data_IF_414174296081
#
_entry.id   IF_414174296081
#
_cell.length_a   1.000
_cell.length_b   1.000
_cell.length_c   1.000
_cell.angle_alpha   90.00
_cell.angle_beta   90.00
_cell.angle_gamma   90.00
#
_symmetry.space_group_name_H-M   'P 1'
#
loop_
_entity.id
_entity.type
_entity.pdbx_description
1 polymer ?
#
# COMPACT_ATOMS: atom_id res chain seq x y z
N UNK A 1 13.91 -10.27 -3.21
CA UNK A 1 13.52 -8.90 -3.63
C UNK A 1 14.88 -8.40 -2.78
N UNK A 2 15.48 -7.22 -3.84
CA UNK A 2 16.86 -6.58 -2.97
C UNK A 2 16.48 -6.13 -1.76
N UNK A 3 17.35 -6.14 -0.52
CA UNK A 3 16.82 -5.77 0.78
C UNK A 3 16.61 -4.20 1.09
N UNK A 4 15.51 -3.95 2.17
CA UNK A 4 15.41 -2.78 2.10
C UNK A 4 15.69 -2.52 3.69
N UNK A 5 15.41 -1.34 4.25
CA UNK A 5 15.47 -1.61 5.68
C UNK A 5 14.04 -1.31 6.20
N UNK A 6 12.89 -1.29 5.62
CA UNK A 6 11.50 -1.19 6.00
C UNK A 6 10.71 -2.09 5.50
N UNK A 7 11.47 -3.29 5.16
CA UNK A 7 10.67 -4.74 4.28
C UNK A 7 11.65 -5.67 5.14
N UNK A 8 10.74 -6.29 5.97
CA UNK A 8 10.67 -7.96 6.36
C UNK A 8 11.82 -8.88 5.81
N UNK A 9 13.04 -9.04 5.95
CA UNK A 9 13.95 -9.98 5.25
C UNK A 9 13.08 -11.50 5.10
N UNK A 10 13.26 -11.76 4.05
CA UNK A 10 12.94 -13.50 3.79
C UNK A 10 13.43 -14.10 5.01
N UNK A 11 12.37 -15.08 5.51
CA UNK A 11 12.84 -15.86 6.90
C UNK A 11 13.90 -16.70 6.36
N UNK A 12 14.44 -17.16 7.50
CA UNK A 12 15.78 -17.66 7.09
C UNK A 12 15.79 -18.95 7.90
N UNK A 13 14.78 -19.41 8.55
CA UNK A 13 14.76 -20.69 9.00
C UNK A 13 12.99 -21.13 8.83
N UNK A 14 13.39 -22.32 7.49
CA UNK A 14 11.98 -23.38 7.28
C UNK A 14 11.30 -24.18 8.19
N UNK A 15 9.91 -24.24 8.52
CA UNK A 15 9.54 -25.03 9.47
C UNK A 15 8.97 -26.43 8.58
N UNK A 16 9.51 -27.61 8.89
CA UNK A 16 9.53 -28.45 8.23
C UNK A 16 8.33 -29.51 8.88
N UNK A 17 7.63 -30.60 8.37
CA UNK A 17 6.73 -31.43 9.40
C UNK A 17 6.81 -32.66 8.19
N UNK A 18 6.87 -34.17 8.55
CA UNK A 18 7.08 -35.18 7.63
C UNK A 18 5.69 -35.99 8.61
N UNK A 19 4.93 -36.64 7.66
CA UNK A 19 3.85 -37.69 8.09
C UNK A 19 4.94 -39.42 7.61
N UNK A 20 4.96 -39.78 8.97
CA UNK A 20 5.35 -41.17 8.52
C UNK A 20 4.40 -42.20 7.48
N UNK A 21 3.16 -41.60 7.32
CA UNK A 21 2.18 -42.78 6.57
C UNK A 21 2.48 -42.10 5.63
N UNK A 22 3.45 -41.07 4.90
CA UNK A 22 3.74 -40.45 3.22
C UNK A 22 4.85 -41.31 3.12
N UNK A 23 5.58 -42.11 3.78
CA UNK A 23 7.36 -42.38 3.66
C UNK A 23 8.18 -41.45 3.79
N UNK A 24 7.71 -40.47 4.91
CA UNK A 24 8.79 -39.77 5.17
C UNK A 24 8.82 -38.54 4.56
N UNK A 25 7.95 -38.48 3.56
CA UNK A 25 7.90 -36.76 2.46
C UNK A 25 7.96 -35.78 3.72
N UNK A 26 9.04 -34.61 3.35
CA UNK A 26 9.21 -33.46 4.19
C UNK A 26 8.26 -32.77 3.33
N UNK A 27 7.14 -32.15 4.51
CA UNK A 27 6.21 -30.96 3.62
C UNK A 27 6.80 -29.21 4.70
N UNK A 28 7.18 -28.49 4.07
CA UNK A 28 7.05 -26.87 4.05
C UNK A 28 6.09 -26.66 4.88
N UNK A 29 5.44 -26.39 6.32
CA UNK A 29 4.56 -26.30 6.82
C UNK A 29 4.73 -24.42 7.52
N UNK A 30 5.83 -23.66 7.35
CA UNK A 30 5.74 -22.01 7.46
C UNK A 30 7.16 -22.04 7.79
N UNK A 31 7.41 -20.42 8.09
CA UNK A 31 9.05 -20.47 8.31
C UNK A 31 8.74 -19.35 9.84
N UNK A 32 10.34 -19.08 10.54
CA UNK A 32 9.75 -18.04 11.54
C UNK A 32 10.97 -17.11 10.98
N UNK A 33 10.27 -15.68 11.49
CA UNK A 33 10.58 -14.51 11.64
C UNK A 33 10.81 -14.15 12.79
N UNK A 34 11.67 -12.67 13.11
CA UNK A 34 12.45 -12.04 14.21
C UNK A 34 10.82 -11.69 15.15
N UNK A 35 10.49 -11.82 15.98
CA UNK A 35 9.65 -11.09 16.59
C UNK A 35 9.59 -9.61 16.95
N UNK A 36 8.50 -9.09 16.16
CA UNK A 36 8.23 -7.36 16.61
C UNK A 36 7.63 -7.29 17.47
N UNK A 37 8.10 -6.78 18.83
CA UNK A 37 7.42 -6.68 19.95
C UNK A 37 6.55 -5.51 20.16
N UNK A 38 6.93 -4.19 19.30
CA UNK A 38 5.60 -2.97 19.28
C UNK A 38 4.78 -3.11 18.37
N UNK A 39 4.26 -4.92 18.25
CA UNK A 39 2.89 -4.57 17.65
C UNK A 39 2.65 -4.29 15.93
N UNK A 40 1.56 -4.28 15.55
CA UNK A 40 1.66 -3.60 14.44
C UNK A 40 0.50 -2.48 14.52
N UNK A 41 0.96 -1.89 13.28
CA UNK A 41 0.24 -0.23 13.26
C UNK A 41 -1.09 -0.26 13.43
N UNK A 42 -1.90 -1.72 12.99
CA UNK A 42 -3.30 -1.18 13.37
C UNK A 42 -3.41 -1.45 14.40
N UNK A 43 -2.58 -2.10 15.91
CA UNK A 43 -2.81 -2.33 17.16
C UNK A 43 -2.18 -0.92 17.79
N UNK A 44 -1.56 -0.16 17.47
CA UNK A 44 -1.10 1.24 17.54
C UNK A 44 -2.40 1.81 17.57
N UNK A 45 -2.89 2.22 16.29
CA UNK A 45 -3.77 2.71 15.84
C UNK A 45 -4.83 3.02 16.58
N UNK A 46 -5.56 1.55 16.51
CA UNK A 46 -6.72 1.23 17.68
C UNK A 46 -6.45 1.21 18.78
N UNK A 47 -5.71 1.34 19.75
CA UNK A 47 -5.15 1.58 21.01
C UNK A 47 -5.61 2.87 21.28
N UNK A 48 -5.40 3.64 20.35
CA UNK A 48 -5.48 5.19 20.76
C UNK A 48 -7.10 5.86 21.26
N UNK A 49 -7.95 5.57 20.52
CA UNK A 49 -9.23 6.03 20.73
C UNK A 49 -9.54 5.59 22.09
N UNK A 50 -9.29 4.23 22.63
CA UNK A 50 -9.28 3.96 24.02
C UNK A 50 -8.47 4.25 24.78
N UNK A 51 -7.40 4.13 24.66
CA UNK A 51 -6.36 4.88 26.04
C UNK A 51 -6.33 6.53 25.97
N UNK A 52 -6.91 7.27 24.61
CA UNK A 52 -6.87 8.68 24.43
C UNK A 52 -5.55 8.90 24.19
N UNK A 53 -5.00 8.19 23.88
CA UNK A 53 -3.47 8.45 23.27
C UNK A 53 -3.65 9.27 22.21
N UNK A 54 -3.02 10.39 21.90
CA UNK A 54 -2.26 11.23 20.41
C UNK A 54 -1.04 10.79 20.11
N UNK A 55 -0.42 10.17 19.15
CA UNK A 55 0.71 9.66 18.54
C UNK A 55 1.17 10.65 18.12
N UNK A 56 2.66 10.45 18.29
CA UNK A 56 3.35 11.95 17.98
C UNK A 56 3.17 12.05 16.52
N UNK A 57 3.52 13.68 16.22
CA UNK A 57 3.63 13.71 15.14
C UNK A 57 4.91 12.95 14.12
N UNK A 58 6.04 13.33 15.01
CA UNK A 58 7.66 12.61 14.57
C UNK A 58 7.27 10.91 14.10
N UNK A 59 6.27 10.18 14.72
CA UNK A 59 6.29 9.15 14.53
C UNK A 59 5.19 9.05 13.17
N UNK A 60 4.26 9.69 13.42
CA UNK A 60 3.19 9.50 12.40
C UNK A 60 4.16 10.07 10.96
N UNK A 61 5.07 11.19 11.12
CA UNK A 61 5.89 11.23 9.92
C UNK A 61 6.92 10.24 9.01
N UNK A 62 7.46 9.62 10.20
CA UNK A 62 8.37 8.87 10.42
C UNK A 62 7.79 7.49 9.76
N UNK A 63 7.04 6.98 10.14
CA UNK A 63 6.05 6.00 9.22
C UNK A 63 5.18 5.80 8.70
N UNK A 64 4.99 7.20 7.62
CA UNK A 64 4.56 8.03 6.26
C UNK A 64 5.76 7.55 5.39
N UNK A 65 6.92 7.89 5.91
CA UNK A 65 8.02 8.38 4.72
C UNK A 65 8.50 6.66 4.97
N UNK A 66 8.70 5.74 6.03
CA UNK A 66 8.87 4.54 5.42
C UNK A 66 8.29 3.67 4.94
N UNK A 67 7.11 3.92 4.83
CA UNK A 67 5.95 3.03 3.91
C UNK A 67 6.53 3.61 2.83
N UNK A 68 6.13 4.98 2.24
CA UNK A 68 6.27 4.80 0.84
C UNK A 68 7.92 5.02 0.36
N UNK A 69 8.97 4.72 1.31
CA UNK A 69 10.14 4.44 0.59
C UNK A 69 10.09 3.08 0.43
N UNK A 70 9.76 2.22 1.08
CA UNK A 70 9.50 0.72 1.17
C UNK A 70 8.76 0.23 -0.25
N UNK A 71 7.70 0.70 -0.37
CA UNK A 71 6.31 0.76 -1.80
C UNK A 71 7.49 1.22 -3.19
N UNK A 72 7.90 2.79 -2.86
CA UNK A 72 8.65 3.28 -3.68
C UNK A 72 10.26 2.13 -4.01
N UNK A 73 10.68 1.01 -3.23
CA UNK A 73 11.52 0.45 -3.32
C UNK A 73 11.09 -0.95 -3.97
N UNK A 74 9.73 -1.32 -3.49
CA UNK A 74 9.43 -2.30 -4.24
C UNK A 74 8.91 -2.15 -5.84
N UNK A 75 8.54 -0.82 -5.83
CA UNK A 75 8.28 -0.60 -7.90
C UNK A 75 9.24 -0.84 -8.10
N UNK A 76 10.68 0.63 -8.15
CA UNK A 76 11.74 1.07 -8.83
C UNK A 76 12.98 0.07 -8.29
N UNK A 77 12.74 -0.70 -7.76
CA UNK A 77 14.14 -2.17 -7.55
C UNK A 77 14.18 -2.79 -8.16
N UNK A 78 12.62 -3.80 -7.21
CA UNK A 78 12.27 -4.81 -6.89
C UNK A 78 11.76 -4.82 -8.27
N UNK A 79 11.19 -4.11 -8.55
CA UNK A 79 10.23 -4.64 -9.87
C UNK A 79 8.81 -5.32 -9.08
N UNK A 80 7.91 -5.17 -8.60
CA UNK A 80 7.60 -6.05 -7.64
C UNK A 80 6.20 -5.17 -6.95
N UNK A 81 5.22 -5.45 -6.76
CA UNK A 81 4.15 -4.96 -5.68
C UNK A 81 3.62 -5.63 -4.24
N UNK A 82 3.23 -4.43 -3.90
CA UNK A 82 2.48 -4.80 -2.60
C UNK A 82 0.72 -5.27 -2.72
N UNK A 83 -0.09 -6.41 -2.41
CA UNK A 83 -1.33 -5.99 -3.16
C UNK A 83 -2.09 -5.48 -1.87
N UNK A 84 -1.68 -6.17 -0.47
CA UNK A 84 -2.78 -6.11 0.52
C UNK A 84 -2.31 -4.88 1.76
N UNK A 85 -1.70 -3.62 1.07
CA UNK A 85 -1.30 -2.27 1.71
C UNK A 85 -2.81 -2.23 3.00
N UNK A 86 -2.14 -2.39 4.05
CA UNK A 86 -3.31 -2.51 5.74
C UNK A 86 -2.10 -2.08 6.39
N UNK A 87 -2.85 -1.61 7.74
CA UNK A 87 -2.05 -1.31 8.71
C UNK A 87 -1.40 -2.17 9.61
N UNK A 88 -2.26 -3.36 9.34
CA UNK A 88 -2.06 -5.14 10.42
C UNK A 88 -0.81 -5.42 9.85
N UNK A 89 0.15 -5.04 8.43
CA UNK A 89 0.74 -5.81 7.88
C UNK A 89 2.35 -4.67 7.46
N UNK A 90 1.95 -3.60 9.48
CA UNK A 90 3.12 -3.30 9.24
C UNK A 90 3.73 -3.23 10.73
N UNK A 91 4.66 -4.14 10.94
CA UNK A 91 5.11 -4.35 12.44
C UNK A 91 5.67 -3.25 12.71
N UNK A 92 5.99 -2.87 13.98
CA UNK A 92 7.35 -1.60 14.70
C UNK A 92 8.40 -2.92 15.24
N UNK A 93 9.30 -2.68 15.01
CA UNK A 93 10.84 -2.98 15.79
C UNK A 93 10.49 -2.21 17.23
N UNK A 94 11.81 -2.31 18.31
CA UNK A 94 11.93 -2.09 19.30
C UNK A 94 12.23 -0.84 19.04
N UNK A 95 12.67 0.09 18.32
CA UNK A 95 13.26 1.50 17.83
C UNK A 95 12.00 2.22 16.90
N UNK A 96 10.71 1.32 17.27
CA UNK A 96 9.44 1.91 16.36
C UNK A 96 9.87 2.20 15.13
N UNK A 97 10.41 1.51 14.25
CA UNK A 97 10.87 0.97 13.04
C UNK A 97 9.88 0.63 12.10
N UNK A 98 9.26 0.67 11.11
CA UNK A 98 8.07 0.20 10.44
C UNK A 98 8.85 -0.53 9.34
N UNK A 99 8.13 -1.93 9.31
CA UNK A 99 8.60 -3.14 8.45
C UNK A 99 7.28 -3.48 7.68
N UNK A 100 7.14 -3.56 6.80
CA UNK A 100 6.11 -4.25 5.74
C UNK A 100 6.21 -5.49 5.55
N UNK A 101 5.10 -6.10 5.86
CA UNK A 101 5.22 -7.97 6.09
C UNK A 101 4.26 -8.24 4.77
N UNK A 102 3.92 -10.09 5.19
CA UNK A 102 2.91 -10.37 4.25
C UNK A 102 2.86 -10.37 2.92
N UNK A 103 4.06 -10.90 2.44
CA UNK A 103 4.29 -10.39 0.91
C UNK A 103 3.53 -11.52 0.71
N UNK A 104 3.10 -12.74 0.67
CA UNK A 104 2.68 -14.03 0.27
C UNK A 104 0.87 -14.10 0.04
N UNK A 105 0.34 -12.70 0.66
CA UNK A 105 -1.29 -12.45 0.40
C UNK A 105 -1.61 -12.42 -0.93
N UNK A 106 -2.75 -12.51 -2.03
CA UNK A 106 -3.10 -12.04 -2.75
C UNK A 106 -4.56 -11.66 -3.07
N UNK A 107 -4.83 -11.68 -1.92
CA UNK A 107 -6.16 -10.36 -1.25
C UNK A 107 -5.73 -8.92 -1.20
N UNK A 108 -6.70 -8.16 -1.11
CA UNK A 108 -6.61 -7.06 -1.07
C UNK A 108 -7.36 -6.41 0.01
N UNK A 109 -7.30 -5.25 0.97
CA UNK A 109 -8.55 -4.91 1.84
C UNK A 109 -9.42 -4.20 1.07
N UNK A 110 -10.88 -4.26 1.12
CA UNK A 110 -11.93 -3.29 0.91
C UNK A 110 -11.72 -1.86 1.15
N UNK A 111 -11.11 -1.83 2.40
CA UNK A 111 -10.92 -0.25 3.15
C UNK A 111 -9.64 0.35 2.16
N UNK A 112 -9.03 -0.56 1.21
CA UNK A 112 -7.74 0.53 0.94
C UNK A 112 -6.98 -0.02 -0.58
N UNK A 113 -8.05 -0.85 -1.20
CA UNK A 113 -7.70 -1.19 -2.62
C UNK A 113 -8.26 -0.13 -3.45
N UNK A 114 -7.94 0.25 -4.73
CA UNK A 114 -8.30 1.32 -5.25
C UNK A 114 -9.67 0.79 -6.19
N UNK A 115 -10.23 1.86 -6.20
CA UNK A 115 -11.90 1.41 -6.91
C UNK A 115 -11.63 0.66 -8.38
N UNK A 116 -10.47 1.45 -9.40
CA UNK A 116 -10.39 0.42 -10.68
C UNK A 116 -9.62 -0.92 -10.28
N UNK A 117 -8.82 -1.72 -9.22
CA UNK A 117 -8.34 -2.43 -9.19
C UNK A 117 -9.19 -3.42 -8.66
N UNK A 118 -10.83 -3.58 -8.70
CA UNK A 118 -11.53 -4.39 -7.71
C UNK A 118 -12.11 -5.76 -8.99
N UNK A 119 -10.93 -5.71 -10.14
CA UNK A 119 -11.11 -7.32 -10.80
C UNK A 119 -12.40 -6.74 -12.04
N UNK A 120 -12.59 -5.62 -12.24
CA UNK A 120 -14.04 -5.46 -13.25
C UNK A 120 -13.23 -4.39 -14.57
N UNK A 121 -11.99 -4.09 -14.09
CA UNK A 121 -11.42 -3.38 -15.25
C UNK A 121 -9.90 -3.83 -16.31
N UNK A 122 -9.94 -3.34 -17.17
CA UNK A 122 -8.48 -3.70 -18.00
C UNK A 122 -8.15 -1.95 -17.86
N UNK A 123 -6.71 -2.30 -18.26
CA UNK A 123 -6.17 -0.85 -18.42
C UNK A 123 -5.55 -1.16 -19.22
N UNK A 124 -5.20 0.11 -20.39
CA UNK A 124 -4.00 0.42 -21.38
C UNK A 124 -3.51 1.90 -21.28
N UNK A 125 -2.43 1.52 -21.77
CA UNK A 125 -1.34 2.80 -21.25
C UNK A 125 -1.57 3.57 -22.81
N UNK A 126 -2.15 4.50 -22.68
CA UNK A 126 -1.52 5.31 -24.32
C UNK A 126 -1.15 6.74 -23.97
N UNK A 127 -0.07 7.05 -25.45
CA UNK A 127 0.94 8.03 -24.85
C UNK A 127 0.35 9.37 -25.47
N UNK A 128 0.08 10.30 -24.96
CA UNK A 128 -0.50 11.51 -25.84
C UNK A 128 0.51 12.48 -26.09
N UNK A 129 0.37 12.88 -27.04
CA UNK A 129 1.40 13.94 -27.66
C UNK A 129 1.25 15.29 -26.49
N UNK A 130 2.01 15.84 -25.80
CA UNK A 130 1.65 16.89 -25.39
C UNK A 130 2.06 18.13 -26.15
N UNK A 131 0.82 18.85 -26.42
CA UNK A 131 0.51 20.32 -27.00
C UNK A 131 1.17 20.72 -26.39
N UNK A 132 2.61 21.51 -26.35
CA UNK A 132 3.50 22.57 -25.77
C UNK A 132 4.15 23.14 -26.76
N UNK A 133 3.84 24.24 -27.96
CA UNK A 133 4.92 24.88 -28.70
C UNK A 133 6.31 25.08 -28.12
N UNK A 134 7.14 24.35 -28.61
CA UNK A 134 8.35 25.31 -27.83
C UNK A 134 9.61 24.34 -27.33
N UNK A 135 8.87 23.42 -26.95
CA UNK A 135 10.14 22.43 -25.74
C UNK A 135 10.08 21.29 -26.06
N UNK A 136 11.12 19.94 -26.10
CA UNK A 136 11.68 18.66 -26.15
C UNK A 136 9.84 18.01 -25.44
N UNK A 137 9.62 16.68 -26.61
CA UNK A 137 8.37 15.71 -26.69
C UNK A 137 8.62 15.08 -25.38
N UNK A 138 7.96 15.63 -24.21
CA UNK A 138 7.48 14.40 -23.23
C UNK A 138 6.30 14.53 -23.28
N UNK A 139 5.77 13.03 -23.73
CA UNK A 139 4.41 12.39 -23.96
C UNK A 139 4.27 11.88 -22.62
N UNK A 140 3.10 12.45 -22.45
CA UNK A 140 2.67 11.86 -20.87
C UNK A 140 1.88 10.48 -20.78
N UNK A 141 2.23 9.92 -20.37
CA UNK A 141 1.31 8.42 -20.14
C UNK A 141 -0.09 8.52 -19.87
N UNK A 142 -1.34 8.06 -20.63
CA UNK A 142 -2.39 8.09 -20.03
C UNK A 142 -3.14 6.98 -19.61
N UNK A 143 -4.13 6.13 -18.78
CA UNK A 143 -4.23 5.20 -18.36
C UNK A 143 -6.05 5.20 -18.83
N UNK A 144 -5.89 4.17 -19.49
CA UNK A 144 -7.41 3.85 -20.02
C UNK A 144 -8.12 3.01 -19.53
N UNK A 145 -9.25 3.16 -18.39
CA UNK A 145 -9.42 2.00 -17.60
C UNK A 145 -10.87 1.45 -18.78
N UNK A 146 -11.06 0.20 -19.16
CA UNK A 146 -12.90 -0.45 -19.59
C UNK A 146 -13.00 -1.02 -19.06
N UNK A 147 -14.40 -1.49 -18.68
CA UNK A 147 -14.79 -2.37 -18.25
C UNK A 147 -14.75 -3.39 -18.47
N UNK A 148 -14.17 -4.74 -18.14
CA UNK A 148 -13.79 -5.99 -18.62
C UNK A 148 -15.73 -6.88 -19.13
N UNK A 149 -15.82 -7.21 -20.06
CA UNK A 149 -16.96 -7.25 -21.02
C UNK A 149 -16.69 -8.96 -21.34
N UNK A 150 -15.39 -9.54 -21.11
CA UNK A 150 -15.45 -11.70 -21.18
C UNK A 150 -16.49 -12.12 -20.50
N UNK A 151 -15.88 -13.33 -20.26
CA UNK A 151 -16.20 -14.32 -19.41
C UNK A 151 -15.93 -13.88 -18.06
N UNK A 152 -16.69 -14.15 -16.71
CA UNK A 152 -16.68 -13.83 -15.79
C UNK A 152 -15.48 -13.72 -14.91
N UNK A 153 -14.69 -12.89 -14.34
CA UNK A 153 -13.71 -13.46 -13.61
C UNK A 153 -13.76 -13.72 -12.17
N UNK A 154 -13.23 -14.99 -12.07
CA UNK A 154 -13.48 -15.76 -10.96
C UNK A 154 -12.17 -16.11 -10.52
N UNK A 155 -11.10 -16.28 -9.84
CA UNK A 155 -10.53 -17.43 -9.24
C UNK A 155 -9.64 -16.98 -8.21
N UNK A 156 -10.11 -16.09 -7.11
CA UNK A 156 -10.23 -16.16 -5.49
C UNK A 156 -11.70 -16.49 -5.39
N UNK A 157 -11.07 -16.91 -3.64
CA UNK A 157 -12.24 -17.52 -2.73
C UNK A 157 -13.09 -16.14 -2.23
N UNK A 158 -12.36 -15.25 -2.42
CA UNK A 158 -12.39 -13.86 -1.17
C UNK A 158 -13.07 -12.98 -2.50
N UNK A 159 -12.99 -11.60 -1.77
CA UNK A 159 -12.67 -10.17 -2.91
C UNK A 159 -11.54 -9.61 -2.69
N UNK A 160 -11.12 -8.71 -4.02
CA UNK A 160 -11.86 -8.71 -5.28
C UNK A 160 -12.13 -10.20 -5.91
N UNK A 161 -12.93 -10.74 -6.80
CA UNK A 161 -12.55 -12.15 -7.46
C UNK A 161 -12.06 -12.55 -8.21
N UNK A 162 -11.28 -11.37 -8.83
CA UNK A 162 -9.91 -11.28 -9.78
C UNK A 162 -8.94 -10.03 -9.60
N UNK A 163 -7.83 -10.76 -8.65
CA UNK A 163 -6.56 -10.10 -8.77
C UNK A 163 -6.30 -9.07 -9.98
N UNK A 164 -6.07 -8.26 -10.43
CA UNK A 164 -5.65 -7.39 -11.71
C UNK A 164 -4.04 -7.35 -11.74
N UNK A 165 -3.64 -7.18 -10.36
CA UNK A 165 -1.89 -6.89 -10.23
C UNK A 165 -1.07 -7.90 -10.83
N UNK A 166 -1.14 -9.26 -11.05
CA UNK A 166 -0.14 -10.01 -11.80
C UNK A 166 0.09 -9.36 -13.48
N UNK A 167 -1.35 -9.12 -14.15
CA UNK A 167 -1.67 -8.59 -15.21
C UNK A 167 -1.21 -7.43 -15.62
N UNK A 168 -1.73 -6.68 -14.69
CA UNK A 168 -0.97 -5.30 -14.55
C UNK A 168 0.49 -4.91 -14.59
N UNK A 169 1.25 -5.75 -13.22
CA UNK A 169 2.78 -6.04 -13.51
C UNK A 169 2.96 -6.12 -14.71
N UNK A 170 3.24 -6.80 -15.49
CA UNK A 170 3.37 -7.30 -17.31
C UNK A 170 2.79 -6.15 -17.81
N UNK A 171 1.77 -5.82 -18.06
CA UNK A 171 1.18 -5.00 -19.08
C UNK A 171 1.22 -3.75 -18.95
N UNK A 172 0.77 -2.82 -17.87
CA UNK A 172 0.64 -1.69 -17.74
C UNK A 172 1.16 -1.22 -16.24
N UNK A 173 2.57 -1.27 -15.44
CA UNK A 173 3.24 -1.67 -13.69
C UNK A 173 3.24 0.30 -13.53
N UNK A 174 2.44 0.84 -14.32
CA UNK A 174 2.05 2.35 -14.31
C UNK A 174 1.07 2.33 -13.41
N UNK A 175 0.06 1.60 -13.98
CA UNK A 175 -1.33 1.29 -13.29
C UNK A 175 -1.62 1.03 -12.02
N UNK A 176 -0.41 -0.25 -11.95
CA UNK A 176 -0.06 -0.84 -10.94
C UNK A 176 0.22 -0.27 -9.51
N UNK A 177 1.09 0.97 -10.07
CA UNK A 177 1.74 1.94 -9.13
C UNK A 177 0.86 2.84 -8.46
N UNK A 178 0.18 3.51 -9.61
CA UNK A 178 -1.42 4.20 -9.06
C UNK A 178 -2.17 3.92 -8.26
N UNK A 179 -2.54 2.45 -8.51
CA UNK A 179 -3.55 1.75 -7.49
C UNK A 179 -3.01 1.50 -5.81
N UNK A 180 -1.33 1.40 -5.67
CA UNK A 180 -0.74 1.34 -4.73
C UNK A 180 -0.96 2.63 -4.08
N UNK A 181 -0.58 3.60 -4.78
CA UNK A 181 -0.62 5.06 -4.44
C UNK A 181 -1.57 5.09 -3.65
N UNK A 182 -2.83 4.55 -4.55
CA UNK A 182 -4.26 4.89 -3.36
C UNK A 182 -4.23 4.08 -1.96
N UNK A 183 -3.75 3.23 -2.22
CA UNK A 183 -3.80 2.32 -1.25
C UNK A 183 -2.98 3.08 -0.06
N UNK A 184 -1.59 3.13 -0.75
CA UNK A 184 -0.86 4.16 0.28
C UNK A 184 -1.41 5.51 1.08
N UNK A 185 -2.04 6.44 0.65
CA UNK A 185 -2.90 7.49 0.54
C UNK A 185 -3.68 7.16 1.44
N UNK A 186 -4.58 6.20 1.41
CA UNK A 186 -5.34 5.47 2.15
C UNK A 186 -5.16 5.13 4.03
N UNK A 187 -4.13 4.23 3.67
CA UNK A 187 -3.10 3.95 5.12
C UNK A 187 -2.74 4.93 5.77
N UNK A 188 -2.19 6.17 5.04
CA UNK A 188 -1.64 7.02 5.76
C UNK A 188 -2.43 8.22 6.00
N UNK A 189 -3.85 8.00 5.57
CA UNK A 189 -5.05 8.59 6.50
C UNK A 189 -5.15 8.25 7.64
N UNK A 190 -5.13 6.81 7.86
CA UNK A 190 -5.21 6.28 9.03
C UNK A 190 -4.38 6.46 10.25
N UNK A 191 -3.04 6.44 9.56
CA UNK A 191 -1.87 6.83 10.23
C UNK A 191 -2.25 8.15 11.23
N UNK A 192 -2.31 9.04 9.98
CA UNK A 192 -2.45 10.90 10.53
C UNK A 192 -3.31 10.91 11.16
N UNK A 193 -4.77 10.25 11.29
CA UNK A 193 -5.61 10.80 11.65
C UNK A 193 -6.04 9.77 12.80
N UNK A 194 -5.23 9.28 12.43
CA UNK A 194 -5.28 7.87 13.65
C UNK A 194 -7.03 7.32 13.57
N UNK A 195 -7.27 6.87 12.78
CA UNK A 195 -9.10 6.52 12.21
C UNK A 195 -8.51 4.99 12.32
N UNK A 196 -9.47 4.53 12.78
CA UNK A 196 -9.86 2.66 13.07
C UNK A 196 -10.02 1.94 11.96
N UNK A 197 -8.85 1.12 11.87
CA UNK A 197 -9.18 0.05 10.21
C UNK A 197 -10.93 -0.36 10.74
N UNK A 198 -11.10 -1.16 11.77
CA UNK A 198 -12.65 -1.54 12.15
C UNK A 198 -13.63 -1.03 12.05
N UNK A 199 -13.31 0.37 11.37
CA UNK A 199 -14.48 1.12 11.14
C UNK A 199 -15.04 0.53 9.53
N UNK A 200 -16.25 0.62 9.13
CA UNK A 200 -16.50 0.19 7.96
C UNK A 200 -16.45 0.94 6.95
N UNK A 201 -14.73 1.09 6.67
CA UNK A 201 -14.84 2.28 5.51
C UNK A 201 -14.53 1.37 3.89
N UNK A 202 -15.93 2.36 3.87
CA UNK A 202 -16.54 1.86 2.52
C UNK A 202 -15.27 2.19 1.82
N UNK A 203 -15.29 1.63 0.11
CA UNK A 203 -14.70 1.68 -0.63
C UNK A 203 -14.81 3.50 -1.37
N UNK A 204 -16.32 3.59 -1.08
CA UNK A 204 -16.86 5.04 -1.60
C UNK A 204 -16.76 6.31 -0.45
N UNK A 205 -16.32 5.76 0.81
CA UNK A 205 -16.00 6.75 1.45
C UNK A 205 -14.84 7.57 1.09
N UNK A 206 -15.26 8.83 0.88
CA UNK A 206 -13.82 9.88 0.83
C UNK A 206 -13.05 10.14 2.13
N UNK A 207 -11.86 9.86 1.78
CA UNK A 207 -10.91 10.76 3.08
C UNK A 207 -11.28 12.12 3.43
N UNK A 208 -11.77 11.99 4.93
CA UNK A 208 -12.56 12.95 5.22
C UNK A 208 -11.34 13.41 6.52
N UNK A 209 -11.15 14.60 7.32
CA UNK A 209 -10.60 15.25 8.10
C UNK A 209 -11.81 15.76 9.37
N UNK A 210 -11.93 15.15 10.41
CA UNK A 210 -12.42 16.08 11.59
C UNK A 210 -11.66 16.23 12.57
N UNK A 211 -12.24 16.90 13.52
CA UNK A 211 -11.51 17.85 13.95
C UNK A 211 -10.24 17.34 15.33
N UNK A 212 -10.70 16.18 15.25
CA UNK A 212 -9.35 15.16 15.98
C UNK A 212 -8.21 15.26 15.48
N UNK A 213 -7.86 15.49 14.13
CA UNK A 213 -6.63 15.84 12.84
C UNK A 213 -6.64 17.25 13.21
N UNK A 214 -6.73 17.95 14.39
CA UNK A 214 -6.85 19.99 13.91
C UNK A 214 -5.21 20.01 14.03
N UNK A 215 -4.16 18.93 15.01
CA UNK A 215 -2.58 18.84 15.05
C UNK A 215 -2.40 18.68 13.54
N UNK A 216 -2.47 18.02 12.81
CA UNK A 216 -2.39 17.71 11.73
C UNK A 216 -1.54 18.99 10.63
N UNK A 217 -0.29 18.75 10.30
CA UNK A 217 -0.08 19.95 9.16
C UNK A 217 -1.17 20.05 7.81
N UNK A 218 -1.53 21.51 7.86
CA UNK A 218 -2.37 21.51 6.27
C UNK A 218 -1.84 20.61 5.42
N UNK A 219 -0.45 21.11 4.96
CA UNK A 219 0.21 20.82 4.15
C UNK A 219 0.67 19.03 3.70
N UNK A 220 0.13 18.01 5.24
CA UNK A 220 -0.15 16.81 4.97
C UNK A 220 -1.47 16.64 4.73
N UNK A 221 -2.45 16.92 5.35
CA UNK A 221 -3.55 16.75 5.02
C UNK A 221 -3.93 16.72 3.68
N UNK A 222 -3.21 18.11 2.53
CA UNK A 222 -3.39 18.02 1.17
C UNK A 222 -2.54 17.11 0.35
N UNK A 223 -1.88 16.73 0.80
CA UNK A 223 -0.72 15.39 -0.09
C UNK A 223 -2.20 14.10 -0.04
N UNK A 224 -2.69 13.63 1.09
CA UNK A 224 -3.46 12.24 1.26
C UNK A 224 -4.75 12.35 -0.16
N UNK A 225 -5.19 13.75 -0.23
CA UNK A 225 -6.43 13.78 -1.42
C UNK A 225 -6.12 13.59 -2.72
N UNK A 226 -4.69 13.85 -2.75
CA UNK A 226 -3.44 13.58 -3.80
C UNK A 226 -3.61 12.23 -4.30
N UNK A 227 -2.93 11.33 -3.39
CA UNK A 227 -3.03 9.92 -3.38
C UNK A 227 -4.20 8.60 -3.96
N UNK A 228 -5.40 9.86 -3.32
CA UNK A 228 -6.73 8.90 -3.56
C UNK A 228 -7.63 9.41 -4.37
N UNK A 229 -6.78 10.21 -5.32
CA UNK A 229 -7.95 10.67 -6.41
C UNK A 229 -8.73 9.52 -7.52
N UNK A 230 -10.06 9.88 -7.66
CA UNK A 230 -10.84 8.77 -8.03
C UNK A 230 -10.37 8.63 -9.55
N UNK A 231 -9.75 9.72 -10.26
CA UNK A 231 -9.18 9.52 -11.75
C UNK A 231 -7.50 9.10 -11.33
N UNK A 232 -7.13 7.86 -11.70
CA UNK A 232 -5.78 7.57 -11.13
C UNK A 232 -4.88 8.20 -12.29
N UNK A 233 -5.30 9.00 -13.35
CA UNK A 233 -4.22 9.88 -14.18
C UNK A 233 -4.14 11.30 -13.21
N UNK A 234 -4.66 11.52 -12.13
CA UNK A 234 -4.67 12.81 -11.52
C UNK A 234 -3.81 12.40 -10.34
N UNK A 235 -3.36 11.05 -9.80
CA UNK A 235 -3.08 10.94 -8.81
C UNK A 235 -1.40 11.00 -8.63
N UNK A 236 -0.75 11.50 -7.59
CA UNK A 236 0.35 11.60 -7.62
C UNK A 236 1.11 10.53 -7.66
N UNK A 237 2.66 10.78 -8.38
CA UNK A 237 3.71 9.47 -8.60
C UNK A 237 4.27 9.04 -7.24
N UNK A 238 4.57 7.57 -7.21
CA UNK A 238 4.97 7.29 -5.77
C UNK A 238 6.55 7.96 -5.56
N UNK A 239 7.10 8.28 -6.41
CA UNK A 239 8.59 9.17 -6.26
C UNK A 239 8.34 10.39 -5.78
N UNK A 240 7.13 11.20 -6.25
CA UNK A 240 7.29 12.63 -5.79
C UNK A 240 6.46 12.18 -4.31
N UNK A 241 5.47 11.12 -4.18
CA UNK A 241 5.26 11.16 -2.39
C UNK A 241 6.13 10.70 -1.64
N UNK A 242 6.84 9.80 -2.29
CA UNK A 242 8.22 9.66 -1.08
C UNK A 242 9.10 10.92 -0.94
N UNK A 243 9.03 11.96 -1.53
CA UNK A 243 9.71 13.13 -1.65
C UNK A 243 9.01 14.22 -0.90
N UNK A 244 7.97 13.89 -0.89
CA UNK A 244 7.14 14.46 0.26
C UNK A 244 7.01 14.20 1.99
N UNK A 245 7.15 12.68 1.60
CA UNK A 245 6.91 12.23 3.08
C UNK A 245 8.03 12.54 3.68
N UNK A 246 9.58 12.47 2.99
CA UNK A 246 10.75 12.64 3.31
C UNK A 246 10.90 13.90 3.99
N UNK A 247 10.38 15.04 3.59
CA UNK A 247 9.96 16.78 3.60
C UNK A 247 9.48 16.67 5.09
N UNK A 248 8.41 15.64 5.22
CA UNK A 248 7.52 15.64 6.40
C UNK A 248 8.51 15.35 7.36
N UNK A 249 8.96 14.54 7.21
CA UNK A 249 10.14 13.72 8.35
C UNK A 249 11.14 14.66 8.75
N UNK A 250 11.32 15.94 8.10
CA UNK A 250 12.63 16.58 8.47
C UNK A 250 12.46 17.76 8.99
N UNK A 251 11.00 17.89 8.99
CA UNK A 251 10.43 19.12 9.92
C UNK A 251 9.74 18.73 11.53
N UNK A 252 10.35 17.71 11.65
CA UNK A 252 9.58 16.79 13.14
C UNK A 252 11.18 16.05 13.62
#
# INVERSE_FOLDING_TARGET
MPRHPNIICPPEILVVTSKIQDGGQMFLCGTLYPFMKNDSLDQVVNKSPITKTRLPLKDKAKWCHQLASALSHTHFKANTYHINIKLGNFLLNDDEDLFVTDWEESEAPSSTLAPEANGCWDVESIRKPRRTAGDSSTSTSMFVYKKYEGTPRQHLWSWPEWNVFPTWREECPEALEKAEVFSLGRTMWMVLGQVASTCDIDVDSMVSWDESASDIPQHWKHLVPRCVEADPNKRIGLSELTGCCEYFRREH
#
